data_IF_967078755365
#
_entry.id   IF_967078755365
#
_cell.length_a   1.000
_cell.length_b   1.000
_cell.length_c   1.000
_cell.angle_alpha   90.00
_cell.angle_beta   90.00
_cell.angle_gamma   90.00
#
_symmetry.space_group_name_H-M   'P 1'
#
loop_
_entity.id
_entity.type
_entity.pdbx_description
1 polymer ?
#
# COMPACT_ATOMS: atom_id res chain seq x y z
N UNK A 1 17.53 -13.98 9.15
CA UNK A 1 18.47 -13.52 9.21
C UNK A 1 18.81 -12.98 8.02
N UNK A 2 19.65 -11.44 7.96
CA UNK A 2 20.15 -11.47 6.79
C UNK A 2 21.42 -11.82 5.69
N UNK A 3 21.00 -12.21 5.13
CA UNK A 3 22.41 -12.81 4.23
C UNK A 3 23.92 -11.80 4.39
N UNK A 4 24.76 -12.53 4.45
CA UNK A 4 26.12 -12.29 4.95
C UNK A 4 26.55 -11.02 3.45
N UNK A 5 27.28 -10.11 3.60
CA UNK A 5 27.87 -9.75 2.32
C UNK A 5 28.91 -10.17 1.64
N UNK A 6 29.81 -11.01 2.22
CA UNK A 6 30.81 -12.03 1.53
C UNK A 6 30.25 -13.38 0.76
N UNK A 7 28.79 -13.17 0.87
CA UNK A 7 28.00 -14.21 -0.08
C UNK A 7 28.41 -13.50 -1.54
N UNK A 8 28.71 -14.65 -2.65
CA UNK A 8 28.47 -14.49 -3.97
C UNK A 8 27.58 -14.04 -4.41
N UNK A 9 26.11 -14.89 -4.20
CA UNK A 9 24.73 -14.21 -4.45
C UNK A 9 24.36 -12.60 -4.25
N UNK A 10 24.92 -12.33 -3.07
CA UNK A 10 24.98 -10.99 -2.71
C UNK A 10 25.99 -9.84 -3.31
N UNK A 11 26.89 -10.10 -3.32
CA UNK A 11 28.11 -9.46 -4.88
C UNK A 11 27.73 -9.32 -6.17
N UNK A 12 27.38 -10.32 -6.27
CA UNK A 12 26.54 -10.88 -7.88
C UNK A 12 24.93 -9.41 -7.87
N UNK A 13 24.31 -9.74 -6.61
CA UNK A 13 22.68 -9.06 -6.82
C UNK A 13 22.81 -7.63 -6.61
N UNK A 14 24.27 -7.27 -5.83
CA UNK A 14 25.20 -5.56 -6.00
C UNK A 14 25.82 -5.43 -6.50
N UNK A 15 26.20 -5.49 -7.57
CA UNK A 15 27.55 -5.51 -8.16
C UNK A 15 27.58 -4.44 -8.97
N UNK A 16 26.42 -4.21 -9.92
CA UNK A 16 26.23 -2.68 -10.28
C UNK A 16 25.23 -1.79 -10.36
N UNK A 17 25.17 -1.94 -8.89
CA UNK A 17 24.65 -1.08 -8.22
C UNK A 17 25.48 -0.22 -7.22
N UNK A 18 26.48 0.76 -7.85
CA UNK A 18 27.31 1.66 -7.50
C UNK A 18 26.94 3.27 -7.11
N UNK A 19 25.71 3.43 -7.96
CA UNK A 19 24.79 4.38 -7.35
C UNK A 19 23.30 4.57 -7.76
N UNK A 20 22.51 3.73 -6.82
CA UNK A 20 21.18 3.83 -7.26
C UNK A 20 20.68 4.33 -5.95
N UNK A 21 19.80 5.38 -5.85
CA UNK A 21 18.80 6.00 -4.76
C UNK A 21 17.23 5.26 -5.12
N UNK A 22 17.55 3.88 -4.36
CA UNK A 22 15.91 3.82 -4.86
C UNK A 22 15.35 4.28 -3.53
N UNK A 23 14.03 5.14 -4.34
CA UNK A 23 13.24 6.12 -3.87
C UNK A 23 12.41 5.24 -2.75
N UNK A 24 13.24 5.07 -1.26
CA UNK A 24 12.69 4.77 -0.05
C UNK A 24 11.84 5.46 0.55
N UNK A 25 11.13 6.25 -0.40
CA UNK A 25 9.44 6.89 0.15
C UNK A 25 8.97 5.95 0.52
N UNK A 26 8.15 6.70 1.63
CA UNK A 26 6.74 5.84 2.23
C UNK A 26 5.97 5.07 1.25
N UNK A 27 5.32 3.98 1.61
CA UNK A 27 4.92 3.05 0.52
C UNK A 27 3.52 3.80 -0.32
N UNK A 28 3.37 3.60 -1.41
CA UNK A 28 2.71 5.03 -2.39
C UNK A 28 1.38 4.07 -1.70
N UNK A 29 0.28 5.25 -1.56
CA UNK A 29 -0.96 4.83 -0.90
C UNK A 29 -1.69 4.26 -2.59
N UNK A 30 -2.33 3.34 -1.84
CA UNK A 30 -3.66 2.33 -2.49
C UNK A 30 -4.22 3.29 -3.47
N UNK A 31 -4.67 3.42 -4.70
CA UNK A 31 -5.72 4.01 -4.87
C UNK A 31 -7.32 4.52 -4.48
N UNK A 32 -7.84 3.07 -3.56
CA UNK A 32 -8.59 3.17 -2.74
C UNK A 32 -8.45 4.39 -1.49
N UNK A 33 -7.32 4.29 -0.89
CA UNK A 33 -6.97 5.33 0.18
C UNK A 33 -7.04 6.86 -0.17
N UNK A 34 -6.32 6.54 -1.64
CA UNK A 34 -6.31 8.51 -2.13
C UNK A 34 -7.65 8.92 -2.39
N UNK A 35 -8.92 8.27 -2.66
CA UNK A 35 -10.17 8.34 -2.87
C UNK A 35 -10.75 8.52 -1.63
N UNK A 36 -10.77 7.67 -0.65
CA UNK A 36 -11.40 7.59 0.83
C UNK A 36 -10.64 9.24 1.59
N UNK A 37 -9.62 9.45 1.16
CA UNK A 37 -9.07 11.00 1.42
C UNK A 37 -9.28 12.16 0.87
N UNK A 38 -9.57 12.00 -0.45
CA UNK A 38 -10.41 13.01 -1.27
C UNK A 38 -11.79 13.48 -0.91
N UNK A 39 -11.92 11.90 -0.82
CA UNK A 39 -14.00 12.43 -0.35
C UNK A 39 -14.23 12.87 1.73
N UNK A 40 -13.21 12.68 2.63
CA UNK A 40 -13.48 12.51 4.14
C UNK A 40 -12.65 14.76 3.91
N UNK A 41 -11.84 15.02 2.70
CA UNK A 41 -11.55 16.47 2.17
C UNK A 41 -12.62 17.03 2.02
N UNK A 42 -13.65 16.48 1.39
CA UNK A 42 -14.91 17.23 1.18
C UNK A 42 -15.72 17.22 2.23
N UNK A 43 -15.73 16.43 3.29
CA UNK A 43 -16.81 16.39 4.54
C UNK A 43 -17.84 15.00 4.19
N UNK A 44 -17.17 14.61 2.84
CA UNK A 44 -18.06 12.69 2.61
C UNK A 44 -17.90 11.59 3.49
N UNK A 45 -18.72 11.74 4.64
CA UNK A 45 -18.79 10.34 5.04
C UNK A 45 -18.55 9.25 4.71
N UNK A 46 -17.44 8.28 4.23
CA UNK A 46 -17.69 6.92 4.10
C UNK A 46 -17.79 5.58 4.94
N UNK A 47 -17.24 5.78 6.08
CA UNK A 47 -17.94 5.22 7.20
C UNK A 47 -19.54 4.52 7.48
N UNK A 48 -19.91 4.63 6.81
CA UNK A 48 -21.40 3.97 7.31
C UNK A 48 -21.56 3.24 5.60
N UNK A 49 -20.80 3.43 4.68
CA UNK A 49 -20.95 2.77 3.51
C UNK A 49 -21.40 1.12 3.64
N UNK A 50 -20.87 0.70 3.79
CA UNK A 50 -19.85 -0.62 4.17
C UNK A 50 -20.98 -1.52 5.01
N UNK A 51 -21.39 -0.47 5.91
CA UNK A 51 -23.24 -1.09 6.80
C UNK A 51 -24.01 -1.03 6.18
N UNK A 52 -24.22 -0.35 5.39
CA UNK A 52 -25.60 0.26 4.40
C UNK A 52 -26.07 -1.03 3.24
N UNK A 53 -24.05 -1.36 2.61
CA UNK A 53 -24.71 -2.43 1.49
C UNK A 53 -24.40 -3.72 2.45
N UNK A 54 -24.13 -3.68 4.10
CA UNK A 54 -24.50 -5.27 4.18
C UNK A 54 -25.94 -5.33 4.84
N UNK A 55 -27.15 -4.40 5.00
CA UNK A 55 -28.33 -4.17 5.51
C UNK A 55 -28.98 -5.02 3.97
N UNK A 56 -28.45 -4.49 2.86
CA UNK A 56 -29.33 -4.54 1.60
C UNK A 56 -28.80 -6.14 1.57
N UNK A 57 -28.24 -6.59 1.65
CA UNK A 57 -27.84 -8.21 1.57
C UNK A 57 -29.08 -8.99 2.33
N UNK A 58 -28.96 -8.27 3.79
CA UNK A 58 -29.92 -9.65 4.83
C UNK A 58 -30.89 -9.16 5.00
N UNK A 59 -31.87 -7.66 4.23
CA UNK A 59 -33.35 -7.71 3.94
C UNK A 59 -33.67 -8.44 2.58
N UNK A 60 -32.80 -9.25 2.47
CA UNK A 60 -33.83 -10.33 1.15
C UNK A 60 -33.81 -11.95 1.55
N UNK A 61 -34.59 -11.93 2.54
CA UNK A 61 -34.55 -13.32 3.22
C UNK A 61 -36.15 -13.27 3.26
#
# INVERSE_FOLDING_TARGET
>A
MRMSPDRLPKQILYSQLSSGHRKRERPRLRFKDTIKRSLMLRDIKTDSWTSLSRQRINGKQ
#
